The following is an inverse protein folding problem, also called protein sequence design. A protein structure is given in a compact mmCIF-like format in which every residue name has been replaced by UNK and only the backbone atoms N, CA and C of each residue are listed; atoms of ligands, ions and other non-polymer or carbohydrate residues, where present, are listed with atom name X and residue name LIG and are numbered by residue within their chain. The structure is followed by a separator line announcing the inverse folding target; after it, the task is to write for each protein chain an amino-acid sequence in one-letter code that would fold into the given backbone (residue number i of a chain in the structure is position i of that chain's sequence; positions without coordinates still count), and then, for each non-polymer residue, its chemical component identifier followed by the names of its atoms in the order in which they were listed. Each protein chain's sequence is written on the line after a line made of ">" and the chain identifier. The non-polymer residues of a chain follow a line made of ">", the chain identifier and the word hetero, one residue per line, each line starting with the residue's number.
data_IF_099852235634
#
_entry.id   IF_099852235634
#
_cell.length_a   1.000
_cell.length_b   1.000
_cell.length_c   1.000
_cell.angle_alpha   90.00
_cell.angle_beta   90.00
_cell.angle_gamma   90.00
#
_symmetry.space_group_name_H-M   'P 1'
#
loop_
_entity.id
_entity.type
_entity.pdbx_description
1 polymer ?
#
# COMPACT_ATOMS: atom_id res chain seq x y z
N UNK A 1 -19.54 -38.23 -8.05
CA UNK A 1 -18.90 -37.12 -8.69
C UNK A 1 -19.50 -36.58 -10.22
N UNK A 2 -20.44 -37.12 -11.02
CA UNK A 2 -20.64 -36.84 -12.72
C UNK A 2 -22.12 -36.42 -12.41
N UNK A 3 -22.93 -36.03 -12.26
CA UNK A 3 -24.45 -35.82 -12.00
C UNK A 3 -24.98 -34.97 -11.91
N UNK A 4 -23.96 -33.14 -11.30
CA UNK A 4 -24.70 -31.63 -11.20
C UNK A 4 -23.71 -30.94 -12.24
N UNK A 5 -23.59 -30.79 -13.33
CA UNK A 5 -22.88 -30.41 -14.47
C UNK A 5 -24.42 -29.45 -15.46
N UNK A 6 -25.88 -30.43 -15.26
CA UNK A 6 -26.46 -30.07 -16.73
C UNK A 6 -27.37 -28.75 -16.17
N UNK A 7 -27.53 -27.72 -15.50
CA UNK A 7 -28.01 -26.90 -15.55
C UNK A 7 -27.05 -25.50 -15.04
N UNK A 8 -26.12 -25.36 -15.72
CA UNK A 8 -25.09 -24.22 -15.31
C UNK A 8 -25.05 -23.45 -16.59
N UNK A 9 -25.26 -22.80 -17.06
CA UNK A 9 -25.12 -21.93 -18.62
C UNK A 9 -23.35 -21.67 -18.34
N UNK A 10 -23.06 -21.29 -19.46
CA UNK A 10 -21.16 -21.21 -19.46
C UNK A 10 -20.77 -20.11 -18.69
N UNK A 11 -21.24 -19.03 -18.63
CA UNK A 11 -21.01 -18.04 -17.68
C UNK A 11 -20.79 -18.25 -16.01
N UNK A 12 -21.47 -19.55 -15.84
CA UNK A 12 -21.78 -19.79 -14.13
C UNK A 12 -20.53 -20.89 -14.46
N UNK A 13 -20.30 -21.25 -14.92
CA UNK A 13 -19.63 -22.66 -14.92
C UNK A 13 -17.74 -21.98 -14.87
N UNK A 14 -17.96 -21.01 -15.65
CA UNK A 14 -16.21 -20.08 -15.86
C UNK A 14 -15.94 -19.19 -14.06
N UNK A 15 -17.47 -18.90 -13.59
CA UNK A 15 -17.35 -18.31 -12.27
C UNK A 15 -17.03 -19.20 -11.19
N UNK A 16 -17.53 -20.16 -11.43
CA UNK A 16 -17.71 -21.68 -10.46
C UNK A 16 -16.20 -21.66 -10.68
N UNK A 17 -15.47 -22.44 -11.41
CA UNK A 17 -14.36 -22.64 -11.68
C UNK A 17 -12.93 -21.76 -10.83
N UNK A 18 -13.12 -20.47 -10.76
CA UNK A 18 -12.09 -19.88 -10.47
C UNK A 18 -12.41 -20.02 -8.59
N UNK A 19 -13.98 -19.84 -8.26
CA UNK A 19 -14.03 -19.92 -6.92
C UNK A 19 -14.03 -21.21 -6.01
N UNK A 20 -13.96 -22.27 -6.76
CA UNK A 20 -13.88 -23.61 -6.45
C UNK A 20 -12.75 -23.98 -6.47
N UNK A 21 -11.60 -23.56 -7.53
CA UNK A 21 -10.21 -23.85 -7.41
C UNK A 21 -9.41 -22.99 -5.86
N UNK A 22 -10.57 -22.65 -5.24
CA UNK A 22 -10.02 -21.89 -3.85
C UNK A 22 -10.42 -22.05 -2.78
N UNK A 23 -11.19 -22.99 -2.85
CA UNK A 23 -11.69 -23.30 -1.72
C UNK A 23 -11.36 -25.38 -1.23
N UNK A 24 -10.88 -25.27 -0.58
CA UNK A 24 -10.24 -26.70 -0.84
C UNK A 24 -10.95 -27.90 0.48
N UNK A 25 -12.72 -27.48 0.84
CA UNK A 25 -13.84 -28.50 1.42
C UNK A 25 -14.70 -27.37 1.24
N UNK A 26 -15.24 -26.53 0.04
CA UNK A 26 -16.34 -25.77 0.10
C UNK A 26 -17.57 -26.92 -0.07
N UNK A 27 -19.31 -26.79 0.53
CA UNK A 27 -20.19 -27.43 0.27
C UNK A 27 -20.57 -26.95 -1.02
N UNK A 28 -21.12 -27.11 -2.29
CA UNK A 28 -21.71 -26.68 -3.08
C UNK A 28 -22.22 -25.65 -2.94
N UNK A 29 -23.34 -25.94 -1.83
CA UNK A 29 -24.47 -24.62 -1.81
C UNK A 29 -23.72 -23.35 -1.07
N UNK A 30 -22.38 -23.57 -0.38
CA UNK A 30 -21.48 -22.04 -0.06
C UNK A 30 -21.05 -21.10 -1.36
N UNK A 31 -20.48 -22.29 -2.48
CA UNK A 31 -20.11 -21.82 -3.94
C UNK A 31 -21.09 -20.94 -4.28
N UNK A 32 -22.15 -21.72 -4.44
CA UNK A 32 -23.40 -21.11 -5.15
C UNK A 32 -23.85 -19.80 -4.38
N UNK A 33 -23.89 -19.68 -3.40
CA UNK A 33 -24.18 -18.12 -2.89
C UNK A 33 -23.30 -17.55 -2.82
N UNK A 34 -21.79 -17.85 -2.41
CA UNK A 34 -20.78 -16.58 -3.24
C UNK A 34 -20.39 -16.16 -4.60
N UNK A 35 -21.00 -17.06 -5.61
CA UNK A 35 -21.37 -17.00 -6.85
C UNK A 35 -22.56 -15.55 -7.16
N UNK A 36 -23.58 -15.74 -6.25
CA UNK A 36 -24.43 -15.22 -6.59
C UNK A 36 -24.17 -13.47 -5.97
N UNK A 37 -23.25 -13.17 -4.91
CA UNK A 37 -22.86 -12.54 -3.76
C UNK A 37 -22.08 -11.55 -5.01
N UNK A 38 -21.00 -12.44 -5.70
CA UNK A 38 -20.16 -11.98 -6.92
C UNK A 38 -20.89 -11.33 -7.68
N UNK A 39 -21.67 -11.71 -8.74
CA UNK A 39 -22.58 -11.43 -9.64
C UNK A 39 -23.36 -10.44 -9.20
N UNK A 40 -24.35 -9.84 -8.23
CA UNK A 40 -25.20 -8.78 -7.60
C UNK A 40 -24.16 -7.85 -7.18
N UNK A 41 -22.83 -7.86 -6.96
CA UNK A 41 -21.53 -6.79 -7.09
C UNK A 41 -21.38 -6.75 -8.23
N UNK A 42 -21.01 -6.84 -9.37
CA UNK A 42 -21.09 -6.91 -10.93
C UNK A 42 -21.89 -6.55 -11.37
N UNK A 43 -23.31 -6.85 -10.77
CA UNK A 43 -23.95 -5.59 -12.04
C UNK A 43 -24.52 -4.41 -11.50
N UNK A 44 -23.91 -4.01 -10.93
CA UNK A 44 -23.78 -2.17 -10.02
C UNK A 44 -22.42 -2.00 -10.71
N UNK A 45 -21.73 -2.02 -11.28
CA UNK A 45 -20.52 -1.62 -12.30
C UNK A 45 -21.36 -1.29 -13.64
N UNK A 46 -20.90 -0.10 -14.22
CA UNK A 46 -21.18 0.49 -15.47
C UNK A 46 -20.08 -0.01 -16.19
N UNK A 47 -20.38 -0.84 -16.96
CA UNK A 47 -18.97 -0.93 -18.29
C UNK A 47 -19.50 -0.26 -19.40
N UNK A 48 -18.08 -0.27 -19.97
CA UNK A 48 -18.28 0.76 -20.96
C UNK A 48 -18.41 -0.15 -22.06
N UNK A 49 -18.37 0.62 -23.48
CA UNK A 49 -19.06 -0.45 -24.73
C UNK A 49 -18.23 -1.84 -24.77
N UNK A 50 -16.29 -1.34 -24.87
CA UNK A 50 -15.89 -2.69 -24.77
C UNK A 50 -16.12 -3.69 -23.71
N UNK A 51 -16.88 -3.30 -22.81
CA UNK A 51 -17.15 -4.44 -21.61
C UNK A 51 -15.81 -3.86 -20.05
N UNK A 52 -15.56 -2.97 -20.32
CA UNK A 52 -14.41 -2.80 -19.53
C UNK A 52 -14.64 -1.79 -18.55
N UNK A 53 -14.38 -1.39 -17.25
CA UNK A 53 -14.52 -1.00 -16.08
C UNK A 53 -12.88 -0.09 -15.63
N UNK A 54 -12.80 1.39 -15.44
CA UNK A 54 -11.22 2.13 -14.93
C UNK A 54 -11.30 1.39 -13.25
N UNK A 55 -9.98 0.80 -13.18
CA UNK A 55 -9.77 0.83 -11.78
C UNK A 55 -8.66 1.61 -11.39
N UNK A 56 -8.86 2.39 -10.38
CA UNK A 56 -7.44 2.93 -9.52
C UNK A 56 -6.79 1.66 -7.85
N UNK A 57 -5.91 1.66 -8.32
CA UNK A 57 -5.06 1.19 -7.71
C UNK A 57 -4.30 1.91 -6.29
N UNK A 58 -4.92 1.45 -4.94
CA UNK A 58 -4.08 2.40 -3.95
C UNK A 58 -3.49 1.97 -2.92
N UNK A 59 -2.47 2.14 -2.37
CA UNK A 59 -1.99 1.35 -1.03
C UNK A 59 -2.46 1.61 0.03
N UNK A 60 -2.80 1.25 1.09
CA UNK A 60 -3.82 1.19 2.14
C UNK A 60 -2.92 1.81 3.20
N UNK A 61 -2.24 2.04 3.60
CA UNK A 61 -1.48 2.72 4.51
C UNK A 61 -0.76 4.31 4.41
N UNK A 62 -0.18 4.26 2.96
CA UNK A 62 -0.19 5.66 2.52
C UNK A 62 -0.66 6.66 1.52
N UNK A 63 -1.93 5.61 1.32
CA UNK A 63 -2.94 6.55 0.21
C UNK A 63 -2.45 6.72 -0.94
N UNK A 64 -1.34 6.79 -1.41
CA UNK A 64 -0.93 6.76 -2.52
C UNK A 64 -1.30 6.28 -3.77
N UNK A 65 -1.80 6.81 -4.99
CA UNK A 65 -2.13 6.12 -6.08
C UNK A 65 -0.92 5.37 -6.74
N UNK A 66 -0.93 3.91 -7.05
CA UNK A 66 0.07 3.14 -7.40
C UNK A 66 0.27 3.35 -8.95
N UNK A 67 -1.27 2.94 -9.42
CA UNK A 67 -1.32 3.29 -10.75
C UNK A 67 -2.90 2.79 -11.11
N UNK A 68 -3.21 3.15 -12.01
CA UNK A 68 -4.47 2.98 -12.83
C UNK A 68 -4.40 2.02 -14.11
N UNK A 69 -5.72 0.66 -13.51
CA UNK A 69 -5.21 -0.39 -14.80
C UNK A 69 -7.31 0.01 -15.62
N UNK A 70 -7.90 -0.84 -16.43
CA UNK A 70 -9.01 -0.90 -16.77
C UNK A 70 -9.32 -2.77 -15.93
N UNK A 71 -10.60 -3.05 -15.90
CA UNK A 71 -10.81 -4.74 -16.04
C UNK A 71 -12.57 -4.96 -16.54
N UNK A 72 -12.46 -6.36 -16.92
CA UNK A 72 -13.65 -6.64 -17.09
C UNK A 72 -14.39 -7.17 -16.38
N UNK A 73 -15.33 -7.91 -16.34
CA UNK A 73 -16.28 -8.14 -16.00
C UNK A 73 -15.24 -9.78 -15.31
N UNK A 74 -15.01 -10.63 -15.67
CA UNK A 74 -14.17 -11.52 -14.81
C UNK A 74 -12.88 -11.39 -14.57
N UNK A 75 -12.45 -10.59 -15.17
CA UNK A 75 -11.23 -10.03 -13.93
C UNK A 75 -11.32 -9.28 -12.88
N UNK A 76 -12.59 -8.42 -12.52
CA UNK A 76 -13.06 -8.21 -11.12
C UNK A 76 -13.88 -9.38 -10.42
N UNK A 77 -14.30 -10.16 -11.20
CA UNK A 77 -14.85 -11.34 -10.43
C UNK A 77 -13.41 -12.22 -9.56
N UNK A 78 -13.09 -12.25 -10.40
CA UNK A 78 -11.02 -13.05 -10.19
C UNK A 78 -11.04 -12.40 -8.88
N UNK A 79 -10.95 -10.80 -8.78
CA UNK A 79 -10.31 -10.20 -7.96
C UNK A 79 -10.87 -10.07 -6.25
N UNK A 80 -12.48 -9.91 -6.83
CA UNK A 80 -13.45 -10.20 -5.63
C UNK A 80 -13.09 -11.47 -4.51
N UNK A 81 -12.99 -12.65 -5.50
CA UNK A 81 -12.82 -13.74 -4.81
C UNK A 81 -11.49 -14.47 -4.67
N UNK A 82 -10.64 -13.82 -5.31
CA UNK A 82 -8.62 -14.48 -4.43
C UNK A 82 -8.30 -13.14 -3.60
N UNK A 83 -9.03 -12.24 -3.86
CA UNK A 83 -8.24 -10.79 -2.91
C UNK A 83 -6.80 -10.72 -3.13
N UNK A 84 -6.67 -10.81 -4.74
CA UNK A 84 -5.34 -10.46 -5.26
C UNK A 84 -5.86 -9.57 -6.88
N UNK A 85 -4.93 -8.74 -7.21
CA UNK A 85 -5.03 -8.17 -8.29
C UNK A 85 -4.59 -8.69 -9.26
N UNK A 86 -5.58 -9.11 -10.25
CA UNK A 86 -5.20 -9.72 -11.66
C UNK A 86 -5.36 -8.21 -12.58
N UNK A 87 -4.70 -7.50 -12.97
CA UNK A 87 -4.73 -6.24 -13.58
C UNK A 87 -4.99 -6.87 -15.41
N UNK A 88 -5.28 -6.26 -15.75
CA UNK A 88 -5.81 -6.28 -17.51
C UNK A 88 -4.57 -5.73 -18.36
N UNK A 89 -3.65 -6.66 -19.23
CA UNK A 89 -2.53 -5.99 -19.48
C UNK A 89 -2.62 -5.70 -20.83
N UNK A 90 -3.08 -4.49 -21.93
CA UNK A 90 -3.30 -4.26 -22.77
C UNK A 90 -1.94 -3.99 -23.75
N UNK A 91 -1.17 -3.63 -22.97
CA UNK A 91 0.23 -3.63 -23.83
C UNK A 91 0.66 -5.53 -24.37
N UNK A 92 1.09 -5.22 -25.70
CA UNK A 92 1.63 -6.96 -26.13
C UNK A 92 3.06 -6.60 -25.50
N UNK A 93 2.37 -8.43 -24.94
CA UNK A 93 3.55 -8.61 -24.24
C UNK A 93 5.17 -8.68 -25.12
N UNK A 94 4.92 -8.55 -26.27
CA UNK A 94 6.80 -8.62 -26.63
C UNK A 94 7.27 -7.20 -26.38
N UNK A 95 6.99 -6.27 -25.66
CA UNK A 95 7.44 -5.36 -25.09
C UNK A 95 8.19 -5.14 -24.01
N UNK A 96 7.87 -6.67 -23.17
CA UNK A 96 8.20 -6.87 -21.68
C UNK A 96 9.64 -7.90 -22.09
N UNK A 97 10.33 -7.60 -22.69
CA UNK A 97 11.19 -7.80 -23.21
C UNK A 97 12.11 -7.44 -22.01
N UNK A 98 13.08 -8.46 -21.02
CA UNK A 98 14.06 -8.04 -19.55
C UNK A 98 13.62 -7.79 -18.96
N UNK A 99 13.02 -8.41 -17.98
CA UNK A 99 13.33 -7.49 -16.21
C UNK A 99 12.23 -7.66 -15.68
N UNK A 100 10.92 -8.37 -15.94
CA UNK A 100 9.24 -8.15 -15.03
C UNK A 100 9.78 -8.57 -14.16
N UNK A 101 9.71 -7.79 -13.08
CA UNK A 101 9.90 -7.75 -11.35
C UNK A 101 8.14 -8.39 -11.26
N UNK A 102 7.99 -9.77 -10.85
CA UNK A 102 6.84 -9.76 -10.37
C UNK A 102 6.51 -9.09 -9.39
N UNK A 103 4.84 -8.50 -9.84
CA UNK A 103 4.59 -7.32 -8.82
C UNK A 103 3.03 -8.10 -8.22
N UNK A 104 2.92 -8.42 -7.21
CA UNK A 104 1.72 -8.69 -6.86
C UNK A 104 0.81 -7.66 -6.10
N UNK A 105 -0.51 -7.75 -5.90
CA UNK A 105 -1.18 -6.79 -5.21
C UNK A 105 -2.63 -7.35 -4.08
N UNK A 106 -2.26 -7.24 -3.29
CA UNK A 106 -3.34 -8.04 -2.23
C UNK A 106 -4.13 -6.91 -1.69
N UNK A 107 -5.35 -7.39 -2.06
CA UNK A 107 -6.60 -6.53 -2.16
C UNK A 107 -7.34 -6.60 -0.45
N UNK A 108 -7.31 -5.36 -0.16
CA UNK A 108 -8.29 -5.41 1.11
C UNK A 108 -9.35 -4.96 1.01
N UNK A 109 -9.31 -4.14 0.49
CA UNK A 109 -11.12 -3.49 -0.09
C UNK A 109 -11.63 -3.51 -1.94
N UNK A 110 -12.41 -3.42 -2.32
CA UNK A 110 -12.87 -2.32 -3.32
C UNK A 110 -14.05 -1.77 -3.19
N UNK A 111 -13.62 -0.27 -3.58
CA UNK A 111 -14.82 0.47 -3.82
C UNK A 111 -15.20 0.87 -5.18
N UNK A 112 -16.54 0.93 -4.78
CA UNK A 112 -17.07 1.25 -6.36
C UNK A 112 -17.37 3.13 -6.20
N UNK A 113 -17.30 3.52 -7.07
CA UNK A 113 -17.51 5.12 -7.38
C UNK A 113 -19.19 5.11 -7.48
N UNK A 114 -19.44 6.07 -6.93
CA UNK A 114 -21.41 6.61 -6.74
C UNK A 114 -21.99 5.83 -7.79
N UNK A 115 -21.33 6.19 -9.08
CA UNK A 115 -22.03 6.33 -10.33
C UNK A 115 -21.60 5.00 -10.96
N UNK A 116 -20.93 4.09 -10.42
CA UNK A 116 -20.58 3.01 -10.49
C UNK A 116 -19.60 2.74 -12.06
N UNK A 117 -18.79 3.70 -12.41
CA UNK A 117 -18.23 3.93 -13.69
C UNK A 117 -16.45 3.44 -13.48
N UNK A 118 -16.33 3.10 -12.01
CA UNK A 118 -14.74 2.88 -11.67
C UNK A 118 -15.00 2.75 -10.24
N UNK A 119 -13.80 2.06 -10.21
CA UNK A 119 -13.22 0.98 -8.94
C UNK A 119 -11.82 1.61 -8.19
N UNK A 120 -11.93 1.45 -6.80
CA UNK A 120 -10.92 1.84 -6.23
C UNK A 120 -10.26 0.20 -5.34
N UNK A 121 -9.20 -0.09 -5.64
CA UNK A 121 -8.81 -1.18 -5.23
C UNK A 121 -7.86 -0.80 -4.20
N UNK A 122 -8.02 -1.23 -2.88
CA UNK A 122 -7.62 -0.53 -1.47
C UNK A 122 -6.35 -1.80 -1.50
N UNK A 123 -5.09 -1.72 -1.07
CA UNK A 123 -4.64 -2.91 -0.71
C UNK A 123 -3.28 -2.75 -0.41
N UNK A 124 -2.08 -3.79 -0.66
CA UNK A 124 -0.90 -3.92 0.00
C UNK A 124 0.03 -4.45 -1.69
N UNK A 125 0.50 -3.30 -2.59
CA UNK A 125 1.79 -4.18 -2.64
C UNK A 125 2.99 -4.55 -2.50
N UNK A 126 3.04 -6.34 -2.80
CA UNK A 126 4.31 -7.02 -3.28
C UNK A 126 5.51 -6.72 -3.95
N UNK A 127 6.05 -5.90 -3.95
CA UNK A 127 7.14 -4.95 -5.56
C UNK A 127 6.68 -3.60 -6.27
N UNK A 128 7.13 -3.23 -7.13
CA UNK A 128 6.90 -2.37 -7.56
C UNK A 128 5.59 -2.78 -8.35
N UNK A 129 5.01 -1.56 -8.22
CA UNK A 129 3.78 -1.27 -9.18
C UNK A 129 3.81 -0.68 -10.62
N UNK A 130 5.38 0.16 -11.09
CA UNK A 130 5.54 0.36 -12.35
C UNK A 130 6.39 0.04 -13.09
N UNK A 131 6.74 -0.58 -14.27
CA UNK A 131 7.47 -1.03 -14.82
C UNK A 131 9.02 -0.36 -15.14
N UNK A 132 9.25 0.88 -14.36
CA UNK A 132 10.07 1.83 -14.13
C UNK A 132 11.29 1.15 -12.85
N UNK A 133 10.64 0.41 -12.41
CA UNK A 133 10.80 -0.18 -10.87
C UNK A 133 10.34 0.89 -10.09
N UNK A 134 9.92 1.68 -9.85
CA UNK A 134 8.78 2.94 -9.45
C UNK A 134 8.06 1.55 -8.10
N UNK A 135 7.95 2.35 -6.97
CA UNK A 135 6.32 2.20 -6.00
C UNK A 135 5.05 2.66 -7.10
N UNK A 136 5.01 4.00 -7.47
CA UNK A 136 3.99 4.08 -8.42
C UNK A 136 3.97 4.56 -9.86
N UNK A 137 3.22 4.60 -10.75
CA UNK A 137 3.53 5.20 -12.04
C UNK A 137 3.08 6.58 -11.93
N UNK A 138 2.80 7.68 -10.76
CA UNK A 138 2.10 8.82 -10.90
C UNK A 138 3.49 9.89 -10.22
N UNK A 139 5.00 9.09 -10.71
CA UNK A 139 6.26 10.17 -10.25
C UNK A 139 6.30 11.27 -10.62
N UNK A 140 6.07 11.89 -11.79
CA UNK A 140 5.94 13.04 -12.42
C UNK A 140 5.06 13.89 -12.44
N UNK A 141 5.02 15.01 -11.82
CA UNK A 141 4.55 16.54 -11.14
C UNK A 141 3.97 17.20 -12.84
N UNK A 142 3.12 17.53 -12.73
CA UNK A 142 3.43 18.94 -13.73
C UNK A 142 3.83 20.44 -13.44
N UNK A 143 3.00 20.15 -11.82
CA UNK A 143 3.34 21.54 -11.21
C UNK A 143 4.69 21.92 -10.52
N UNK A 144 4.93 20.94 -10.39
CA UNK A 144 6.52 20.76 -9.60
C UNK A 144 7.25 21.06 -11.23
N UNK A 145 7.38 20.89 -12.13
CA UNK A 145 7.81 21.76 -13.51
C UNK A 145 8.05 22.85 -13.98
N UNK A 146 7.07 23.30 -13.23
CA UNK A 146 6.62 24.80 -12.76
C UNK A 146 7.62 25.36 -11.99
N UNK A 147 8.11 24.93 -11.07
CA UNK A 147 8.92 25.79 -9.91
C UNK A 147 9.60 24.60 -9.22
N UNK A 148 11.05 25.56 -9.88
CA UNK A 148 12.24 24.90 -9.32
C UNK A 148 12.76 24.16 -7.91
N UNK A 149 11.80 24.46 -6.95
CA UNK A 149 12.16 24.07 -6.11
C UNK A 149 10.70 23.60 -5.15
N UNK A 150 10.06 22.82 -4.92
CA UNK A 150 8.92 22.67 -4.05
C UNK A 150 7.82 20.96 -3.87
N UNK A 151 8.94 20.09 -4.87
CA UNK A 151 7.87 18.59 -5.23
C UNK A 151 7.88 17.67 -3.34
N UNK A 152 9.22 18.55 -2.62
CA UNK A 152 9.31 17.89 -0.96
C UNK A 152 7.59 18.31 -0.44
N UNK A 153 6.83 19.32 -0.86
CA UNK A 153 6.25 20.12 0.28
C UNK A 153 4.66 19.38 0.29
N UNK A 154 4.58 19.05 -0.86
CA UNK A 154 3.18 18.13 -1.39
C UNK A 154 2.42 16.43 -0.80
N UNK A 155 3.53 16.21 -0.16
CA UNK A 155 3.35 14.72 0.31
C UNK A 155 2.74 14.52 1.53
N UNK A 156 1.76 13.68 2.00
CA UNK A 156 0.84 13.52 2.61
C UNK A 156 1.66 13.64 3.50
N UNK A 157 1.31 14.59 4.79
CA UNK A 157 2.36 13.99 6.46
C UNK A 157 2.59 12.73 6.65
N UNK A 158 1.61 11.48 6.69
CA UNK A 158 1.85 10.37 6.68
C UNK A 158 2.40 9.86 5.82
N UNK A 159 2.45 10.27 4.74
CA UNK A 159 3.43 9.32 3.27
C UNK A 159 4.89 9.93 3.56
N UNK A 160 5.55 10.98 4.19
CA UNK A 160 6.59 11.61 5.17
C UNK A 160 7.27 9.95 5.87
N UNK A 161 6.54 10.01 7.01
CA UNK A 161 7.04 8.61 7.93
C UNK A 161 7.07 7.82 7.33
N UNK A 162 6.22 7.28 6.62
CA UNK A 162 6.41 5.92 5.77
C UNK A 162 7.38 6.16 4.79
N UNK A 163 7.84 6.80 4.37
CA UNK A 163 8.93 7.23 3.11
C UNK A 163 10.31 7.43 3.87
N UNK A 164 10.67 7.42 5.19
CA UNK A 164 11.89 6.78 5.73
C UNK A 164 11.63 5.69 6.47
N UNK A 165 10.99 4.86 5.90
CA UNK A 165 11.38 3.08 6.03
C UNK A 165 12.21 2.99 5.48
N UNK A 166 11.96 3.21 3.83
CA UNK A 166 13.27 2.52 3.47
C UNK A 166 14.80 3.10 3.16
N UNK A 167 14.77 4.87 3.92
CA UNK A 167 15.87 4.93 4.20
C UNK A 167 16.80 4.55 5.12
N UNK A 168 15.86 4.10 6.50
CA UNK A 168 16.38 3.43 7.65
C UNK A 168 17.10 1.71 7.19
N UNK A 169 16.25 1.26 6.16
CA UNK A 169 16.42 -0.55 5.94
C UNK A 169 17.47 -0.15 5.39
N UNK A 170 17.61 0.70 3.92
CA UNK A 170 19.07 1.29 3.22
C UNK A 170 20.29 1.16 4.50
N UNK A 171 19.62 2.40 5.64
CA UNK A 171 20.81 2.61 6.47
C UNK A 171 21.40 0.95 7.39
N UNK A 172 20.19 0.30 7.68
CA UNK A 172 20.78 -0.80 8.02
C UNK A 172 21.74 -1.87 7.48
N UNK A 173 21.40 -1.51 6.20
CA UNK A 173 22.30 -2.52 5.45
C UNK A 173 23.42 -2.30 5.08
N UNK A 174 24.03 -0.69 5.10
CA UNK A 174 24.80 -0.18 4.67
C UNK A 174 26.17 -0.85 5.40
N UNK A 175 27.38 -0.77 4.87
CA UNK A 175 28.94 -0.84 5.21
C UNK A 175 29.04 0.17 6.30
N UNK A 176 29.41 0.32 7.78
CA UNK A 176 29.68 1.24 8.33
C UNK A 176 31.18 2.23 7.72
N UNK A 177 31.96 1.70 6.84
CA UNK A 177 32.80 2.43 6.27
C UNK A 177 32.41 2.96 5.04
N UNK A 178 31.10 3.04 4.24
CA UNK A 178 30.72 3.97 3.28
C UNK A 178 29.98 4.88 4.10
N UNK A 179 30.24 5.23 5.13
CA UNK A 179 29.37 6.67 5.45
C UNK A 179 30.65 7.62 6.23
N UNK A 180 31.55 7.79 5.22
CA UNK A 180 32.44 9.06 5.90
C UNK A 180 32.08 10.44 5.52
N UNK A 181 31.76 10.67 6.92
CA UNK A 181 31.56 12.35 7.16
C UNK A 181 30.16 12.85 7.12
N UNK A 182 29.23 13.46 7.68
CA UNK A 182 27.95 13.65 7.69
C UNK A 182 27.10 12.87 8.51
N UNK A 183 25.53 13.91 8.79
CA UNK A 183 24.49 13.09 9.34
C UNK A 183 23.95 11.55 9.29
N UNK A 184 24.56 10.64 8.12
CA UNK A 184 23.93 9.32 8.02
C UNK A 184 24.97 8.54 9.07
N UNK A 185 26.04 9.35 9.56
CA UNK A 185 26.73 8.40 10.36
C UNK A 185 26.64 8.19 11.09
N UNK A 186 25.61 9.25 12.10
CA UNK A 186 25.52 9.53 13.25
C UNK A 186 24.03 8.80 13.62
N UNK A 187 23.30 8.85 12.96
CA UNK A 187 21.98 7.59 12.69
C UNK A 187 22.62 6.29 12.58
N UNK A 188 23.43 6.04 11.76
CA UNK A 188 24.16 4.47 11.77
C UNK A 188 24.65 4.56 13.15
N UNK A 189 25.13 5.77 14.28
CA UNK A 189 25.94 5.36 15.45
C UNK A 189 24.89 4.99 16.64
N UNK A 190 23.62 5.75 16.10
CA UNK A 190 22.57 5.20 17.01
C UNK A 190 21.92 4.02 16.69
N UNK A 191 21.93 3.49 15.48
CA UNK A 191 21.58 1.98 15.47
C UNK A 191 21.86 1.05 15.93
N UNK A 192 23.67 1.65 15.79
CA UNK A 192 24.47 0.35 16.47
C UNK A 192 24.61 0.47 17.99
N UNK A 193 24.11 1.12 18.70
CA UNK A 193 23.92 1.38 20.24
C UNK A 193 22.27 1.21 20.98
N UNK A 194 21.59 0.74 21.03
CA UNK A 194 20.48 1.21 22.00
C UNK A 194 20.52 1.70 22.87
N UNK A 195 21.36 1.57 23.85
CA UNK A 195 21.75 2.49 24.97
C UNK A 195 21.61 4.18 24.95
N UNK A 196 22.52 4.03 23.44
CA UNK A 196 22.34 5.67 23.34
C UNK A 196 21.56 6.41 22.22
N UNK A 197 20.79 5.31 21.88
CA UNK A 197 19.48 5.99 20.95
C UNK A 197 18.08 5.69 21.97
N UNK A 198 18.26 4.78 23.27
CA UNK A 198 16.85 5.44 24.13
C UNK A 198 17.44 6.48 24.93
N UNK A 199 19.03 6.94 25.45
CA UNK A 199 19.15 8.53 25.61
C UNK A 199 19.03 9.54 24.66
N UNK A 200 19.10 9.18 23.77
CA UNK A 200 18.77 10.61 22.18
C UNK A 200 17.31 10.48 22.39
N UNK A 201 16.19 9.51 22.45
CA UNK A 201 14.75 9.37 22.37
C UNK A 201 14.15 10.31 23.55
N UNK A 202 14.75 10.20 25.12
CA UNK A 202 14.18 10.40 26.26
C UNK A 202 14.65 11.92 26.24
N UNK A 203 16.39 12.67 25.71
CA UNK A 203 16.03 13.92 25.27
C UNK A 203 15.37 14.66 24.60
N UNK A 204 15.09 14.50 23.74
CA UNK A 204 14.48 14.68 22.49
C UNK A 204 13.03 14.78 23.00
N UNK A 205 12.08 13.59 23.80
CA UNK A 205 11.28 13.88 24.68
C UNK A 205 11.14 14.94 25.90
N UNK A 206 12.01 14.98 26.74
CA UNK A 206 12.54 16.23 27.58
C UNK A 206 12.20 17.47 26.74
N UNK A 207 12.74 17.66 25.85
CA UNK A 207 13.07 19.27 25.39
C UNK A 207 11.64 19.60 24.61
N UNK A 208 10.66 18.74 24.09
CA UNK A 208 9.90 18.79 23.28
C UNK A 208 8.70 19.01 24.82
N UNK A 209 8.58 18.41 25.76
CA UNK A 209 8.00 18.90 27.19
C UNK A 209 8.29 20.52 27.44
N UNK A 210 9.81 20.65 26.99
CA UNK A 210 9.76 21.93 27.44
C UNK A 210 9.37 22.59 26.85
N UNK A 211 9.40 22.41 25.81
CA UNK A 211 8.80 23.78 24.22
C UNK A 211 7.06 24.21 24.60
N UNK A 212 6.62 22.77 25.56
CA UNK A 212 5.09 23.18 26.09
C UNK A 212 5.06 24.03 27.14
N UNK A 213 6.31 23.38 27.98
CA UNK A 213 5.81 24.30 29.52
C UNK A 213 6.40 25.93 29.33
N UNK A 214 7.76 26.37 28.72
CA UNK A 214 7.78 27.36 28.35
C UNK A 214 7.08 28.42 27.41
N UNK A 215 6.24 27.45 26.78
CA UNK A 215 5.57 28.06 26.13
C UNK A 215 5.82 29.04 24.87
N UNK A 216 6.76 28.20 24.33
CA UNK A 216 8.08 28.53 22.83
C UNK A 216 7.54 28.36 21.69
N UNK A 217 8.11 29.02 20.33
CA UNK A 217 7.15 29.23 19.36
C UNK A 217 6.57 27.78 18.89
N UNK A 218 5.31 28.21 17.97
CA UNK A 218 5.24 26.55 17.59
C UNK A 218 6.07 25.76 16.46
N UNK A 219 6.99 26.54 15.57
CA UNK A 219 7.89 26.11 14.75
C UNK A 219 8.74 25.23 15.54
N UNK A 220 9.23 25.77 16.96
CA UNK A 220 9.89 24.90 17.58
C UNK A 220 9.61 23.70 18.12
N UNK A 221 8.61 24.01 18.68
CA UNK A 221 7.79 22.48 19.50
C UNK A 221 7.44 21.43 18.13
N UNK A 222 7.23 22.25 16.90
CA UNK A 222 7.39 20.97 16.02
C UNK A 222 8.12 20.74 15.27
N UNK A 223 9.07 21.24 15.47
CA UNK A 223 10.64 20.34 15.11
C UNK A 223 11.22 19.39 16.26
N UNK A 224 11.07 19.58 17.76
CA UNK A 224 11.38 18.95 18.52
C UNK A 224 9.97 17.66 18.24
N UNK A 225 9.21 17.88 18.25
CA UNK A 225 8.21 16.46 17.95
C UNK A 225 8.49 16.24 16.66
N UNK A 226 9.25 16.62 15.95
CA UNK A 226 10.38 15.95 14.23
C UNK A 226 11.62 15.30 14.83
N UNK A 227 12.29 15.70 15.79
CA UNK A 227 12.98 14.86 16.35
C UNK A 227 12.64 13.46 16.99
N UNK A 228 11.74 13.60 17.77
CA UNK A 228 11.17 12.64 18.70
C UNK A 228 11.03 11.24 17.43
N UNK A 229 10.23 11.50 16.24
CA UNK A 229 9.46 10.83 15.36
C UNK A 229 10.61 10.44 14.75
N UNK A 230 12.01 11.42 14.37
CA UNK A 230 13.08 10.36 13.77
C UNK A 230 14.11 9.69 14.23
N UNK A 231 13.53 9.77 15.99
CA UNK A 231 14.47 8.76 16.90
C UNK A 231 13.64 7.64 16.89
N UNK A 232 12.36 7.96 17.40
CA UNK A 232 11.53 6.37 17.34
C UNK A 232 11.22 5.82 15.85
N UNK A 233 11.67 6.42 15.00
CA UNK A 233 11.85 5.39 13.49
C UNK A 233 13.12 4.85 13.75
N UNK A 234 14.00 4.78 14.40
CA UNK A 234 15.11 4.37 14.56
C UNK A 234 15.74 3.37 15.98
N UNK A 235 13.84 3.24 16.26
CA UNK A 235 13.63 1.73 17.27
C UNK A 235 13.83 0.41 16.78
N UNK A 236 13.43 0.54 15.38
CA UNK A 236 14.00 -0.49 14.32
C UNK A 236 15.30 -1.33 14.39
N UNK A 237 15.77 -0.78 15.72
CA UNK A 237 17.02 -1.96 16.22
C UNK A 237 16.49 -3.32 16.13
N UNK A 238 14.88 -3.55 16.78
CA UNK A 238 14.27 -4.73 17.14
C UNK A 238 13.14 -4.80 15.91
N UNK A 239 13.14 -5.74 14.86
CA UNK A 239 12.15 -5.71 13.77
C UNK A 239 10.62 -5.29 13.59
N UNK A 240 10.26 -4.42 14.07
CA UNK A 240 9.19 -3.57 14.33
C UNK A 240 9.01 -2.93 13.33
N UNK A 241 8.16 -2.63 12.68
CA UNK A 241 7.70 -1.99 11.17
C UNK A 241 6.88 -1.21 11.81
N UNK A 242 7.00 0.02 10.96
CA UNK A 242 5.84 1.30 11.75
C UNK A 242 4.44 0.70 11.58
N UNK A 243 4.16 -0.07 10.54
CA UNK A 243 2.49 -0.62 10.09
C UNK A 243 2.57 -1.34 11.40
N UNK A 244 3.52 -2.34 11.98
CA UNK A 244 2.82 -2.86 13.60
C UNK A 244 2.64 -2.34 14.91
N UNK A 245 3.71 -0.72 14.39
CA UNK A 245 3.40 0.38 15.88
C UNK A 245 1.49 0.67 15.51
N UNK A 246 1.61 1.54 13.98
CA UNK A 246 0.11 2.33 13.70
C UNK A 246 -1.00 0.67 14.52
N UNK A 247 -1.01 -0.35 13.81
CA UNK A 247 -1.53 -1.58 13.86
C UNK A 247 -2.86 -1.62 15.47
N UNK A 248 -1.22 -1.44 16.47
CA UNK A 248 -1.71 -1.56 17.57
C UNK A 248 -2.60 -0.15 18.09
N UNK A 249 -2.40 0.90 17.09
CA UNK A 249 -2.89 2.38 17.31
C UNK A 249 -4.51 2.70 16.88
N UNK A 250 -4.52 1.98 15.62
CA UNK A 250 -5.91 1.18 14.92
C UNK A 250 -6.70 0.57 15.79
N UNK A 251 -6.42 -0.68 16.25
CA UNK A 251 -7.00 -1.55 17.21
C UNK A 251 -8.12 -0.25 18.78
N UNK A 252 -6.97 0.36 19.17
CA UNK A 252 -7.05 1.16 20.40
C UNK A 252 -8.33 2.66 19.98
N UNK A 253 -7.96 2.91 18.76
CA UNK A 253 -8.86 3.85 18.75
C UNK A 253 -9.48 4.04 17.30
N UNK A 254 -9.87 3.26 16.73
CA UNK A 254 -10.85 3.08 15.44
C UNK A 254 -11.61 2.42 15.92
N UNK A 255 -13.39 2.77 15.56
CA UNK A 255 -14.14 1.60 15.88
C UNK A 255 -14.09 0.63 14.89
N UNK A 256 -13.94 -0.70 15.89
CA UNK A 256 -14.75 -1.92 14.97
C UNK A 256 -15.95 -1.80 14.37
N UNK A 257 -15.92 -0.76 13.44
CA UNK A 257 -17.80 -0.68 12.30
C UNK A 257 -17.84 -2.61 12.11
#
# INVERSE_FOLDING_TARGET
>A
MAVLWFQCGLKEMKLASVIISQTENAQWCTVKCLMRAVEARLDKVKWNEKGLAVAIVQDADTREVLMQTVVNREILATNISSRKATFYNQWPLSLLAEGKIPSSFNIHNIKLSCNGDSLVYIGKPDGPMCHTCSGTCYHNSLLDSFNNHRAAQNRPPLATLYSLEPTITWLQQAKVETIVNGKPALMKQLMLNPMLLCSKIRKEVDELCQTLRDNEERSRTASKMADVYQAMALLRVGDLKLEGSVEVLRKQFLPVR
#
